data_IF_591352431625
#
_entry.id   IF_591352431625
#
_cell.length_a   1.000
_cell.length_b   1.000
_cell.length_c   1.000
_cell.angle_alpha   90.00
_cell.angle_beta   90.00
_cell.angle_gamma   90.00
#
_symmetry.space_group_name_H-M   'P 1'
#
loop_
_entity.id
_entity.type
_entity.pdbx_description
1 polymer ?
#
# COMPACT_ATOMS: atom_id res chain seq x y z
N UNK A 1 -7.98 -17.47 -30.84
CA UNK A 1 -9.37 -17.73 -30.57
C UNK A 1 -8.44 -17.47 -28.68
N UNK A 2 -9.33 -16.71 -28.51
CA UNK A 2 -8.75 -16.13 -26.97
C UNK A 2 -9.49 -16.75 -26.09
N UNK A 3 -8.26 -17.40 -25.82
CA UNK A 3 -9.29 -18.31 -23.88
C UNK A 3 -10.05 -17.07 -23.36
N UNK A 4 -11.41 -18.07 -23.21
CA UNK A 4 -12.12 -17.45 -22.02
C UNK A 4 -12.17 -18.21 -20.98
N UNK A 5 -11.53 -19.24 -20.65
CA UNK A 5 -11.57 -19.95 -19.67
C UNK A 5 -10.65 -19.68 -18.71
N UNK A 6 -10.66 -20.44 -17.15
CA UNK A 6 -9.53 -20.41 -16.34
C UNK A 6 -9.85 -21.92 -15.53
N UNK A 7 -8.81 -22.57 -15.72
CA UNK A 7 -8.84 -23.96 -15.30
C UNK A 7 -8.35 -24.25 -13.63
N UNK A 8 -8.72 -25.06 -12.76
CA UNK A 8 -8.38 -25.33 -11.89
C UNK A 8 -7.41 -26.91 -11.73
N UNK A 9 -6.87 -27.16 -11.72
CA UNK A 9 -5.88 -28.24 -11.40
C UNK A 9 -5.29 -28.61 -10.52
N UNK A 10 -5.45 -30.26 -10.10
CA UNK A 10 -4.58 -30.90 -8.79
C UNK A 10 -3.12 -31.20 -9.98
N UNK A 11 -2.10 -30.90 -9.12
CA UNK A 11 -0.98 -31.66 -9.77
C UNK A 11 -0.67 -33.20 -9.85
N UNK A 12 -1.72 -33.90 -8.98
CA UNK A 12 -1.67 -35.14 -9.34
C UNK A 12 -2.24 -35.93 -10.62
N UNK A 13 -2.92 -34.73 -10.99
CA UNK A 13 -4.45 -35.38 -11.95
C UNK A 13 -3.89 -34.97 -13.70
N UNK A 14 -3.92 -35.72 -14.45
CA UNK A 14 -3.81 -35.03 -16.13
C UNK A 14 -4.79 -34.35 -16.45
N UNK A 15 -6.54 -34.51 -16.07
CA UNK A 15 -7.50 -33.58 -16.58
C UNK A 15 -7.57 -32.38 -15.37
N UNK A 16 -8.10 -31.26 -15.86
CA UNK A 16 -8.42 -30.26 -15.41
C UNK A 16 -9.91 -30.61 -14.64
N UNK A 17 -9.58 -30.16 -12.90
CA UNK A 17 -10.65 -30.61 -12.16
C UNK A 17 -11.56 -29.54 -12.50
N UNK A 18 -11.85 -28.95 -12.74
CA UNK A 18 -12.90 -27.51 -12.92
C UNK A 18 -12.69 -26.30 -14.25
N UNK A 19 -13.31 -26.04 -15.04
CA UNK A 19 -13.30 -24.93 -15.69
C UNK A 19 -14.63 -24.08 -15.86
N UNK A 20 -13.87 -22.81 -15.70
CA UNK A 20 -14.96 -22.04 -15.74
C UNK A 20 -14.71 -20.85 -16.59
N UNK A 21 -16.03 -20.38 -17.24
CA UNK A 21 -16.27 -19.99 -18.57
C UNK A 21 -16.00 -18.16 -17.98
N UNK A 22 -15.40 -17.54 -19.40
CA UNK A 22 -15.83 -15.56 -18.81
C UNK A 22 -16.29 -15.48 -20.02
N UNK A 23 -16.83 -14.55 -20.00
CA UNK A 23 -17.31 -13.29 -21.26
C UNK A 23 -16.08 -13.31 -22.10
N UNK A 24 -15.29 -12.42 -21.60
CA UNK A 24 -14.06 -11.91 -21.87
C UNK A 24 -12.73 -12.69 -21.92
N UNK A 25 -11.73 -12.72 -22.84
CA UNK A 25 -10.07 -13.24 -22.47
C UNK A 25 -10.06 -12.64 -21.10
N UNK A 26 -9.35 -13.75 -20.07
CA UNK A 26 -8.52 -13.65 -18.88
C UNK A 26 -7.27 -12.76 -18.91
N UNK A 27 -7.17 -11.61 -18.42
CA UNK A 27 -5.60 -11.16 -18.89
C UNK A 27 -4.89 -11.55 -17.45
N UNK A 28 -5.32 -11.35 -16.50
CA UNK A 28 -4.60 -11.59 -15.13
C UNK A 28 -5.37 -12.51 -14.08
N UNK A 29 -4.71 -12.96 -13.12
CA UNK A 29 -4.73 -14.08 -12.46
C UNK A 29 -4.40 -14.11 -11.45
N UNK A 30 -4.72 -14.02 -10.05
CA UNK A 30 -4.61 -14.43 -8.82
C UNK A 30 -4.98 -15.11 -7.87
N UNK A 31 -4.02 -15.70 -6.94
CA UNK A 31 -4.42 -16.52 -6.44
C UNK A 31 -3.54 -17.00 -4.92
N UNK A 32 -4.29 -16.44 -3.53
CA UNK A 32 -4.14 -16.75 -2.42
C UNK A 32 -5.11 -17.62 -1.61
N UNK A 33 -4.57 -18.43 -1.00
CA UNK A 33 -5.24 -19.68 0.19
C UNK A 33 -6.28 -19.95 -0.67
N UNK A 34 -7.71 -19.99 -0.47
CA UNK A 34 -8.82 -20.24 -0.64
C UNK A 34 -9.65 -19.18 -1.78
N UNK A 35 -9.00 -18.41 -1.97
CA UNK A 35 -9.58 -16.97 -2.71
C UNK A 35 -8.85 -16.72 -4.27
N UNK A 36 -9.30 -16.89 -5.57
CA UNK A 36 -8.98 -16.41 -6.70
C UNK A 36 -9.51 -15.43 -7.41
N UNK A 37 -8.56 -14.56 -7.76
CA UNK A 37 -9.33 -13.19 -8.16
C UNK A 37 -9.00 -13.34 -9.59
N UNK A 38 -9.89 -13.36 -10.63
CA UNK A 38 -9.76 -13.03 -12.34
C UNK A 38 -9.93 -11.71 -12.95
N UNK A 39 -8.79 -11.09 -13.79
CA UNK A 39 -9.06 -9.54 -14.38
C UNK A 39 -9.28 -10.38 -15.98
N UNK A 40 -10.40 -9.24 -16.54
CA UNK A 40 -10.51 -9.65 -17.86
C UNK A 40 -10.42 -8.68 -18.35
N UNK A 41 -10.35 -8.77 -19.87
CA UNK A 41 -10.29 -7.53 -20.88
C UNK A 41 -11.05 -6.32 -20.66
N UNK A 42 -12.43 -7.22 -20.42
CA UNK A 42 -13.72 -5.35 -20.39
C UNK A 42 -13.72 -4.89 -18.86
N UNK A 43 -12.36 -4.99 -18.23
CA UNK A 43 -12.10 -4.44 -17.17
C UNK A 43 -13.26 -4.99 -16.05
N UNK A 44 -13.69 -5.94 -16.14
CA UNK A 44 -14.28 -6.96 -15.13
C UNK A 44 -13.50 -7.38 -14.03
N UNK A 45 -14.09 -7.52 -13.14
CA UNK A 45 -12.84 -8.33 -11.68
C UNK A 45 -14.23 -9.71 -11.33
N UNK A 46 -13.60 -10.79 -11.27
CA UNK A 46 -14.28 -11.66 -10.89
C UNK A 46 -13.58 -12.74 -9.26
N UNK A 47 -14.30 -12.72 -8.37
CA UNK A 47 -13.32 -13.01 -7.32
C UNK A 47 -14.31 -14.38 -6.93
N UNK A 48 -13.43 -15.42 -6.72
CA UNK A 48 -13.62 -17.00 -6.82
C UNK A 48 -13.07 -17.36 -5.68
N UNK A 49 -14.29 -18.38 -4.54
CA UNK A 49 -13.86 -19.32 -3.87
C UNK A 49 -13.43 -20.67 -4.28
N UNK A 50 -12.56 -20.87 -4.50
CA UNK A 50 -11.68 -22.54 -4.46
C UNK A 50 -11.23 -23.15 -3.32
N UNK A 51 -12.39 -24.12 -3.39
CA UNK A 51 -12.09 -25.01 -2.16
C UNK A 51 -11.97 -26.75 -2.59
N UNK A 52 -12.51 -27.81 -2.15
CA UNK A 52 -12.51 -28.78 -2.44
C UNK A 52 -13.62 -29.21 -3.11
N UNK A 53 -14.48 -28.24 -3.09
CA UNK A 53 -15.90 -28.26 -3.93
C UNK A 53 -15.57 -27.22 -5.71
N UNK A 54 -16.59 -26.81 -6.40
CA UNK A 54 -16.33 -26.43 -7.64
C UNK A 54 -16.38 -24.78 -7.28
N UNK A 55 -15.27 -24.37 -7.78
CA UNK A 55 -15.25 -23.03 -7.70
C UNK A 55 -16.79 -21.94 -7.71
N UNK A 56 -16.80 -20.99 -6.50
CA UNK A 56 -17.76 -20.33 -6.47
C UNK A 56 -17.80 -18.88 -6.60
N UNK A 57 -18.16 -18.12 -7.86
CA UNK A 57 -18.09 -16.72 -7.68
C UNK A 57 -18.53 -16.24 -6.31
N UNK A 58 -17.99 -15.03 -5.65
CA UNK A 58 -18.48 -14.70 -4.80
C UNK A 58 -18.87 -13.58 -4.63
N UNK A 59 -17.68 -12.72 -5.38
CA UNK A 59 -17.67 -11.23 -6.05
C UNK A 59 -17.53 -10.75 -7.47
N UNK A 60 -18.35 -9.92 -7.77
CA UNK A 60 -17.69 -9.12 -9.04
C UNK A 60 -17.38 -7.86 -9.11
N UNK A 61 -16.28 -7.05 -9.23
CA UNK A 61 -15.85 -5.87 -8.99
C UNK A 61 -15.84 -4.89 -10.42
N UNK A 62 -16.50 -4.57 -10.62
CA UNK A 62 -16.90 -3.14 -12.06
C UNK A 62 -16.51 -1.58 -11.35
N UNK A 63 -16.19 -1.16 -12.76
CA UNK A 63 -15.23 0.10 -12.27
C UNK A 63 -14.15 0.47 -13.14
N UNK A 64 -13.61 -0.92 -13.54
CA UNK A 64 -12.30 -0.56 -15.09
C UNK A 64 -13.04 -0.01 -15.94
N UNK A 65 -12.77 0.63 -16.85
CA UNK A 65 -13.23 1.03 -18.25
C UNK A 65 -12.34 0.51 -19.39
N UNK A 66 -11.37 -0.47 -19.20
CA UNK A 66 -10.58 -1.12 -19.84
C UNK A 66 -10.44 -2.35 -19.03
N UNK A 67 -9.15 -2.89 -20.44
CA UNK A 67 -8.52 -3.91 -19.85
C UNK A 67 -7.94 -4.49 -18.73
N UNK A 68 -7.97 -5.07 -17.62
CA UNK A 68 -7.40 -5.62 -16.47
C UNK A 68 -5.75 -5.91 -17.29
N UNK A 69 -4.60 -5.35 -16.72
CA UNK A 69 -3.28 -5.76 -16.76
C UNK A 69 -2.91 -6.49 -15.70
N UNK A 70 -2.74 -6.22 -14.75
CA UNK A 70 -2.10 -7.00 -13.42
C UNK A 70 -3.24 -7.07 -12.38
N UNK A 71 -2.99 -7.82 -11.17
CA UNK A 71 -3.76 -8.18 -10.12
C UNK A 71 -3.18 -8.40 -9.07
N UNK A 72 -3.06 -7.59 -7.73
CA UNK A 72 -2.24 -8.29 -6.79
C UNK A 72 -3.39 -8.38 -4.65
N UNK A 73 -3.41 -8.75 -4.38
CA UNK A 73 -4.38 -9.01 -3.28
C UNK A 73 -3.57 -9.39 -1.96
N UNK A 74 -4.17 -8.95 -1.19
CA UNK A 74 -3.77 -9.51 0.74
C UNK A 74 -4.89 -10.02 1.02
N UNK A 75 -4.77 -9.57 2.30
CA UNK A 75 -5.92 -10.29 2.91
C UNK A 75 -7.14 -9.56 3.11
N UNK A 76 -7.15 -8.36 3.14
CA UNK A 76 -7.96 -7.62 2.93
C UNK A 76 -8.49 -6.42 1.75
N UNK A 77 -7.27 -5.87 1.00
CA UNK A 77 -7.41 -4.91 -0.50
C UNK A 77 -6.81 -5.61 -1.46
N UNK A 78 -7.50 -5.73 -2.59
CA UNK A 78 -7.65 -5.69 -3.77
C UNK A 78 -6.91 -4.80 -4.64
N UNK A 79 -5.85 -5.03 -4.94
CA UNK A 79 -5.36 -3.82 -6.26
C UNK A 79 -5.26 -3.98 -7.44
N UNK A 80 -5.91 -3.40 -8.44
CA UNK A 80 -6.10 -3.87 -9.94
C UNK A 80 -5.14 -2.75 -10.81
N UNK A 81 -4.44 -3.00 -11.83
CA UNK A 81 -4.06 -2.09 -12.71
C UNK A 81 -5.03 -2.49 -14.01
N UNK A 82 -4.73 -1.38 -14.71
CA UNK A 82 -5.99 -1.33 -16.17
C UNK A 82 -5.08 -0.18 -17.24
N UNK A 83 -5.31 -1.00 -18.93
CA UNK A 83 -5.12 -0.02 -20.08
C UNK A 83 -5.55 1.64 -19.23
N UNK A 84 -6.75 1.63 -18.99
CA UNK A 84 -7.46 2.79 -18.58
C UNK A 84 -6.84 3.83 -17.97
N UNK A 85 -5.43 3.44 -17.40
CA UNK A 85 -4.72 5.03 -17.08
C UNK A 85 -5.01 5.11 -15.60
N UNK A 86 -5.73 3.77 -15.17
CA UNK A 86 -6.09 3.86 -13.40
C UNK A 86 -5.76 2.40 -12.95
N UNK A 87 -5.26 2.90 -11.65
CA UNK A 87 -5.37 1.34 -10.52
C UNK A 87 -6.43 1.36 -9.34
N UNK A 88 -7.51 0.39 -9.49
CA UNK A 88 -8.40 0.40 -8.41
C UNK A 88 -8.33 -0.19 -7.07
N UNK A 89 -8.91 0.36 -5.99
CA UNK A 89 -8.32 -0.58 -4.46
C UNK A 89 -9.84 -0.96 -4.20
N UNK A 90 -10.13 -1.97 -3.75
CA UNK A 90 -11.10 -2.80 -3.68
C UNK A 90 -10.84 -3.70 -2.43
N UNK A 91 -11.79 -4.00 -1.61
CA UNK A 91 -12.35 -4.46 -0.32
C UNK A 91 -12.17 -5.96 -1.16
N UNK A 92 -11.80 -6.44 -0.18
CA UNK A 92 -11.78 -8.42 -0.70
C UNK A 92 -12.87 -9.50 0.22
N UNK A 93 -13.10 -8.46 0.98
CA UNK A 93 -13.70 -8.71 2.80
C UNK A 93 -15.29 -8.07 2.75
N UNK A 94 -15.91 -8.88 2.76
CA UNK A 94 -17.55 -8.32 2.84
C UNK A 94 -18.29 -8.49 1.80
N UNK A 95 -19.78 -8.00 1.83
CA UNK A 95 -20.50 -7.53 0.41
C UNK A 95 -19.87 -6.29 -0.34
N UNK A 96 -19.38 -5.20 0.38
CA UNK A 96 -18.67 -4.08 -0.15
C UNK A 96 -18.19 -4.25 -1.64
N UNK A 97 -18.73 -4.16 -2.78
CA UNK A 97 -18.31 -4.05 -3.99
C UNK A 97 -17.36 -2.41 -4.57
N UNK A 98 -17.90 -1.71 -4.45
CA UNK A 98 -17.30 -0.74 -4.55
C UNK A 98 -15.97 -0.24 -4.13
N UNK A 99 -15.55 0.76 -5.64
CA UNK A 99 -13.81 1.02 -5.55
C UNK A 99 -13.60 1.77 -4.41
N UNK A 100 -12.90 1.36 -3.49
CA UNK A 100 -12.32 2.14 -2.13
C UNK A 100 -11.11 3.30 -2.42
N UNK A 101 -10.64 2.86 -3.50
CA UNK A 101 -9.64 4.46 -4.22
C UNK A 101 -9.45 4.10 -5.67
N UNK A 102 -8.72 5.60 -6.00
CA UNK A 102 -8.36 5.17 -7.53
C UNK A 102 -7.01 6.03 -7.92
N UNK A 103 -6.28 5.47 -8.04
CA UNK A 103 -5.21 6.15 -8.86
C UNK A 103 -4.48 6.15 -9.87
N UNK A 104 -4.36 7.36 -10.32
CA UNK A 104 -4.67 7.87 -11.73
C UNK A 104 -3.33 7.99 -12.37
N UNK A 105 -2.90 7.63 -13.53
CA UNK A 105 -1.35 7.28 -14.09
C UNK A 105 -1.73 8.78 -15.38
N UNK A 106 -0.80 9.18 -16.35
CA UNK A 106 -0.98 9.61 -17.58
C UNK A 106 -0.56 8.72 -18.25
N UNK A 107 -0.02 7.46 -18.73
CA UNK A 107 -0.19 6.45 -19.67
C UNK A 107 -1.02 4.95 -18.89
N UNK A 108 -0.77 3.84 -19.64
CA UNK A 108 -1.79 2.50 -19.61
C UNK A 108 -0.51 1.96 -18.18
N UNK A 109 -1.33 1.23 -17.31
CA UNK A 109 -0.34 0.64 -15.91
C UNK A 109 -0.47 -0.94 -16.41
N UNK A 110 0.72 -1.23 -16.80
CA UNK A 110 0.89 -2.45 -17.62
C UNK A 110 1.26 -3.25 -16.23
N UNK A 111 1.67 -2.79 -15.01
CA UNK A 111 2.04 -3.97 -14.07
C UNK A 111 1.71 -3.34 -12.81
N UNK A 112 1.32 -4.01 -11.66
CA UNK A 112 1.18 -3.53 -10.18
C UNK A 112 1.64 -4.25 -8.92
N UNK A 113 2.32 -4.50 -8.18
CA UNK A 113 2.58 -4.93 -7.01
C UNK A 113 2.55 -4.17 -5.90
N UNK A 114 1.72 -5.08 -4.49
CA UNK A 114 1.54 -4.72 -3.39
C UNK A 114 2.13 -5.33 -2.53
N UNK A 115 2.46 -4.65 -1.61
CA UNK A 115 3.57 -4.89 -0.50
C UNK A 115 3.37 -3.88 1.02
N UNK A 116 2.72 -4.71 1.66
CA UNK A 116 1.96 -4.04 2.86
C UNK A 116 0.98 -3.12 2.26
N UNK A 117 1.39 -1.83 2.86
CA UNK A 117 0.79 -0.76 2.44
C UNK A 117 1.44 0.54 1.55
N UNK A 118 2.54 -0.39 0.68
CA UNK A 118 2.64 0.39 -0.82
C UNK A 118 2.29 -0.75 -1.69
N UNK A 119 1.52 0.46 -2.87
CA UNK A 119 1.49 -0.05 -4.36
C UNK A 119 2.67 0.47 -5.17
N UNK A 120 3.11 -0.15 -5.52
CA UNK A 120 3.87 -0.11 -6.70
C UNK A 120 3.45 -0.25 -7.85
N UNK A 121 3.61 0.51 -8.55
CA UNK A 121 3.25 0.39 -9.78
C UNK A 121 3.90 0.90 -11.31
N UNK A 122 3.99 0.06 -12.34
CA UNK A 122 4.82 0.93 -13.62
C UNK A 122 3.46 0.68 -14.92
N UNK A 123 4.39 2.11 -15.49
CA UNK A 123 3.28 2.69 -16.46
C UNK A 123 3.91 2.50 -17.71
N UNK A 124 3.31 2.83 -19.04
CA UNK A 124 3.24 2.86 -19.99
C UNK A 124 4.26 4.28 -20.14
N UNK A 125 4.39 5.30 -19.64
CA UNK A 125 4.66 6.67 -19.61
C UNK A 125 6.58 6.27 -19.09
N UNK A 126 6.87 5.33 -18.40
CA UNK A 126 8.72 5.04 -18.57
C UNK A 126 8.59 5.45 -16.91
N UNK A 127 7.72 5.86 -16.35
CA UNK A 127 7.47 5.51 -14.79
C UNK A 127 7.32 4.80 -13.91
N UNK A 128 8.15 4.73 -12.70
CA UNK A 128 7.75 3.71 -11.49
C UNK A 128 6.72 4.70 -10.74
N UNK A 129 5.97 4.64 -10.19
CA UNK A 129 5.41 4.94 -9.01
C UNK A 129 5.18 4.66 -8.08
N UNK A 130 5.22 5.01 -6.47
CA UNK A 130 5.49 3.81 -5.10
C UNK A 130 3.87 5.17 -4.45
N UNK A 131 3.03 4.24 -3.94
CA UNK A 131 1.41 4.97 -3.42
C UNK A 131 1.93 4.48 -2.51
N UNK A 132 1.18 5.33 -1.20
CA UNK A 132 0.30 4.79 0.33
C UNK A 132 -0.97 4.22 -0.11
N UNK A 133 -1.07 2.95 0.48
CA UNK A 133 -2.48 2.44 0.11
C UNK A 133 -3.76 2.93 0.66
N UNK A 134 -3.34 3.58 1.95
CA UNK A 134 -4.38 4.45 2.89
C UNK A 134 -4.54 5.77 2.67
N UNK A 135 -3.55 6.45 2.20
CA UNK A 135 -3.83 7.79 1.76
C UNK A 135 -3.77 8.12 0.55
N UNK A 136 -3.70 7.21 -0.01
CA UNK A 136 -3.50 7.00 -1.94
C UNK A 136 -2.57 7.77 -2.24
N UNK A 137 -1.92 8.69 -1.63
CA UNK A 137 -0.73 9.75 -2.53
C UNK A 137 0.00 8.99 -3.04
N UNK A 138 0.49 9.53 -4.03
CA UNK A 138 1.75 9.20 -4.77
C UNK A 138 2.95 9.77 -3.80
N UNK A 139 4.18 8.81 -2.83
CA UNK A 139 5.07 8.99 -2.02
C UNK A 139 6.40 9.38 -3.62
N UNK A 140 6.38 8.77 -4.04
CA UNK A 140 7.55 8.91 -4.95
C UNK A 140 7.33 8.78 -6.99
N UNK A 141 8.45 8.90 -7.80
CA UNK A 141 8.04 8.87 -9.39
C UNK A 141 9.49 8.36 -9.19
N UNK A 142 10.09 7.26 -9.70
CA UNK A 142 11.11 6.52 -10.44
C UNK A 142 11.14 6.40 -11.86
N UNK A 143 12.47 7.31 -12.50
CA UNK A 143 12.38 6.61 -13.86
C UNK A 143 12.66 5.40 -14.07
N UNK A 144 12.07 4.92 -14.92
CA UNK A 144 12.70 3.19 -15.17
C UNK A 144 13.83 3.18 -16.35
N UNK A 145 13.53 4.39 -17.13
CA UNK A 145 14.83 4.94 -17.64
C UNK A 145 14.88 6.00 -18.43
N UNK A 146 16.03 6.37 -19.04
CA UNK A 146 16.24 7.90 -19.95
C UNK A 146 15.34 7.87 -21.01
N UNK A 147 15.02 6.88 -21.57
CA UNK A 147 14.17 6.95 -22.78
C UNK A 147 12.40 6.54 -22.66
N UNK A 148 12.15 6.82 -21.55
CA UNK A 148 10.40 6.68 -21.24
C UNK A 148 9.76 5.25 -21.59
N UNK A 149 11.09 4.34 -21.75
CA UNK A 149 10.05 2.72 -22.15
C UNK A 149 9.49 2.44 -21.10
N UNK A 150 7.89 1.47 -21.55
CA UNK A 150 7.27 1.25 -21.23
C UNK A 150 7.60 0.19 -19.84
N UNK A 151 7.48 0.06 -18.86
CA UNK A 151 7.47 -0.46 -17.65
C UNK A 151 6.49 -2.37 -17.58
N UNK A 152 7.08 -2.89 -17.92
CA UNK A 152 6.75 -3.91 -18.85
C UNK A 152 6.13 -5.09 -17.50
N UNK A 153 7.18 -5.10 -16.56
CA UNK A 153 7.15 -5.64 -15.02
C UNK A 153 8.03 -5.62 -14.48
N UNK A 154 7.54 -5.48 -12.91
CA UNK A 154 7.91 -5.32 -11.93
C UNK A 154 7.93 -6.48 -10.37
N UNK A 155 8.96 -6.79 -10.07
CA UNK A 155 9.41 -7.67 -9.02
C UNK A 155 9.91 -6.99 -7.98
N UNK A 156 9.19 -6.68 -6.94
CA UNK A 156 10.17 -6.10 -5.63
C UNK A 156 10.89 -7.75 -4.66
N UNK A 157 11.69 -7.30 -4.05
CA UNK A 157 12.58 -8.29 -3.38
C UNK A 157 13.41 -7.88 -2.48
N UNK A 158 13.09 -7.81 -1.10
CA UNK A 158 13.27 -7.13 0.02
C UNK A 158 13.79 -5.62 0.05
N UNK A 159 15.39 -5.47 -0.10
CA UNK A 159 15.68 -4.20 -0.42
C UNK A 159 16.32 -3.90 -1.87
N UNK A 160 15.28 -4.96 -2.79
CA UNK A 160 16.11 -4.76 -4.15
C UNK A 160 14.50 -4.54 -4.94
N UNK A 161 14.59 -3.75 -6.56
CA UNK A 161 13.51 -3.71 -7.44
C UNK A 161 13.85 -4.38 -8.76
N UNK A 162 13.46 -5.50 -8.79
CA UNK A 162 13.54 -5.34 -10.01
C UNK A 162 12.79 -4.99 -11.09
N UNK A 163 13.45 -4.40 -12.34
CA UNK A 163 12.18 -3.85 -13.57
C UNK A 163 12.57 -4.47 -14.90
N UNK A 164 11.62 -4.74 -15.46
CA UNK A 164 11.47 -4.73 -17.05
C UNK A 164 11.20 -4.05 -17.28
N UNK A 165 11.76 -3.35 -18.70
CA UNK A 165 11.36 -2.48 -20.22
C UNK A 165 11.61 -3.14 -21.20
N UNK A 166 10.72 -1.91 -22.26
CA UNK A 166 10.87 -3.19 -23.26
C UNK A 166 12.37 -3.44 -24.02
N UNK A 167 13.28 -3.02 -23.33
CA UNK A 167 14.77 -2.84 -24.07
C UNK A 167 15.68 -3.59 -22.72
N UNK A 168 15.50 -3.02 -21.44
CA UNK A 168 16.31 -3.45 -20.78
C UNK A 168 15.80 -4.01 -19.47
N UNK A 169 16.59 -4.42 -18.53
CA UNK A 169 16.32 -4.92 -17.40
C UNK A 169 16.82 -4.26 -16.37
N UNK A 170 16.47 -4.04 -15.14
CA UNK A 170 17.36 -2.74 -14.19
C UNK A 170 16.81 -3.61 -12.34
N UNK A 171 18.12 -3.28 -11.80
CA UNK A 171 17.75 -3.80 -10.71
C UNK A 171 18.33 -2.56 -10.17
N UNK A 172 17.32 -1.86 -8.97
CA UNK A 172 17.09 -1.06 -8.23
C UNK A 172 17.12 -1.35 -6.86
N UNK A 173 18.78 -1.13 -6.34
CA UNK A 173 19.08 -1.47 -4.85
C UNK A 173 18.61 -0.34 -4.00
N UNK A 174 17.76 -0.45 -2.91
CA UNK A 174 17.76 0.63 -1.99
C UNK A 174 18.52 0.39 -0.81
N UNK A 175 18.77 1.64 0.08
CA UNK A 175 19.16 1.26 1.57
C UNK A 175 18.32 0.57 2.42
N UNK A 176 18.48 -0.53 3.53
CA UNK A 176 18.04 -1.16 4.61
C UNK A 176 17.86 0.14 5.20
N UNK A 177 16.44 1.05 5.15
CA UNK A 177 16.49 1.40 6.51
C UNK A 177 15.83 1.16 7.20
N UNK A 178 17.51 1.33 8.46
CA UNK A 178 17.17 1.23 9.76
C UNK A 178 16.51 2.08 10.56
N UNK A 179 15.34 1.50 11.06
CA UNK A 179 14.18 2.66 11.73
C UNK A 179 14.79 2.28 13.31
N UNK A 180 15.64 3.40 13.33
CA UNK A 180 15.96 4.11 14.55
C UNK A 180 14.95 4.65 15.01
N UNK A 181 13.87 3.61 15.91
CA UNK A 181 13.40 4.38 17.24
C UNK A 181 13.57 4.54 18.07
N UNK A 182 14.66 5.15 18.25
CA UNK A 182 15.51 5.87 19.24
C UNK A 182 14.83 7.29 19.95
N UNK A 183 13.83 6.68 21.20
CA UNK A 183 13.49 7.82 22.12
C UNK A 183 12.56 9.48 20.82
N UNK A 184 11.24 8.37 21.06
CA UNK A 184 10.15 9.58 20.64
C UNK A 184 10.54 10.72 21.73
N UNK A 185 10.17 11.85 21.33
CA UNK A 185 10.56 13.16 21.83
C UNK A 185 9.27 12.84 23.37
N UNK A 186 9.01 12.03 22.93
CA UNK A 186 7.24 11.36 23.77
C UNK A 186 7.66 10.83 24.86
N UNK A 187 9.07 9.80 24.51
CA UNK A 187 9.67 8.88 25.90
C UNK A 187 10.51 9.83 26.44
N UNK A 188 11.00 10.76 26.10
CA UNK A 188 12.09 12.10 26.63
C UNK A 188 10.97 12.70 27.88
N UNK A 189 10.04 12.93 27.02
CA UNK A 189 9.01 13.81 28.02
C UNK A 189 8.43 12.97 28.99
N UNK A 190 8.40 11.60 29.29
CA UNK A 190 8.07 10.84 30.17
C UNK A 190 8.89 10.35 31.03
N UNK A 191 9.98 10.20 30.58
CA UNK A 191 11.32 9.98 31.52
C UNK A 191 11.58 11.64 32.23
N UNK A 192 11.17 12.48 31.88
CA UNK A 192 11.54 13.61 32.78
C UNK A 192 10.27 14.12 33.32
N UNK A 193 9.28 13.53 32.72
CA UNK A 193 7.83 13.52 33.55
C UNK A 193 7.76 12.54 34.69
N UNK A 194 8.27 11.30 34.97
CA UNK A 194 8.62 10.45 35.99
C UNK A 194 9.52 10.99 36.66
N UNK A 195 10.49 11.52 36.64
CA UNK A 195 11.34 11.86 37.05
C UNK A 195 11.05 13.40 38.27
N UNK A 196 10.01 14.25 37.28
CA UNK A 196 9.06 15.11 38.56
C UNK A 196 8.03 14.25 39.17
N UNK A 197 7.81 13.42 39.36
CA UNK A 197 6.13 13.01 39.76
C UNK A 197 7.54 12.32 41.16
N UNK A 198 8.61 11.78 40.58
CA UNK A 198 9.37 10.61 42.38
C UNK A 198 10.05 11.90 42.76
N UNK A 199 10.21 13.21 42.22
CA UNK A 199 10.67 14.53 43.24
C UNK A 199 9.52 15.00 44.00
N UNK A 200 8.39 14.73 43.53
CA UNK A 200 7.36 15.42 44.30
C UNK A 200 6.73 14.40 45.07
N UNK A 201 7.03 13.50 45.00
CA UNK A 201 6.37 12.03 46.47
C UNK A 201 7.31 12.54 47.32
N UNK A 202 8.47 12.58 47.06
CA UNK A 202 9.62 13.00 47.99
C UNK A 202 9.96 14.21 49.02
N UNK A 203 8.85 14.74 48.50
CA UNK A 203 8.65 16.01 48.77
C UNK A 203 6.95 16.09 49.79
N UNK A 204 6.06 14.79 48.87
CA UNK A 204 4.55 15.01 49.71
C UNK A 204 4.45 14.11 50.73
N UNK A 205 5.16 14.07 51.80
CA UNK A 205 4.36 13.93 52.93
C UNK A 205 4.16 14.90 53.49
N UNK A 206 2.03 15.09 53.03
CA UNK A 206 1.26 15.22 53.92
C UNK A 206 0.58 15.99 53.22
N UNK A 207 -1.16 15.48 53.13
CA UNK A 207 -2.35 15.94 52.73
C UNK A 207 -2.59 17.15 51.58
N UNK A 208 -3.39 16.22 50.75
CA UNK A 208 -5.10 16.42 49.94
C UNK A 208 -5.48 16.06 48.80
N UNK A 209 -6.40 14.97 48.73
CA UNK A 209 -7.19 14.63 47.98
C UNK A 209 -7.41 15.32 47.03
N UNK A 210 -7.57 15.53 45.54
CA UNK A 210 -8.12 16.31 44.65
C UNK A 210 -7.47 17.43 44.36
N UNK A 211 -5.37 17.56 43.55
CA UNK A 211 -5.17 18.91 42.50
C UNK A 211 -5.92 18.40 41.65
N UNK A 212 -6.31 19.12 40.10
CA UNK A 212 -6.59 19.68 39.13
C UNK A 212 -5.89 19.48 38.13
N UNK A 213 -5.66 18.60 37.36
CA UNK A 213 -4.55 18.21 36.60
C UNK A 213 -3.56 19.92 35.80
N UNK A 214 -2.25 20.00 35.84
CA UNK A 214 -1.73 20.52 35.29
C UNK A 214 -1.71 20.59 33.67
N UNK A 215 -1.88 22.10 33.58
CA UNK A 215 -1.60 22.40 32.00
C UNK A 215 -1.41 21.85 30.92
N UNK A 216 -0.03 20.96 31.61
CA UNK A 216 0.77 19.98 31.08
C UNK A 216 0.32 18.97 31.19
N UNK A 217 -0.09 18.30 32.18
CA UNK A 217 -0.76 16.96 32.02
C UNK A 217 -2.09 17.26 31.26
N UNK A 218 -2.64 18.16 31.68
CA UNK A 218 -4.25 18.33 30.36
C UNK A 218 -3.40 17.94 28.91
N UNK A 219 -2.33 18.79 28.25
CA UNK A 219 -1.98 18.50 27.33
C UNK A 219 -1.53 17.32 26.58
N UNK A 220 -0.67 16.72 27.56
CA UNK A 220 -0.04 15.42 27.07
C UNK A 220 -1.52 14.27 27.18
N UNK A 221 -2.47 14.48 27.99
CA UNK A 221 -3.20 13.44 28.02
C UNK A 221 -4.42 13.79 26.53
N UNK A 222 -4.45 15.13 26.44
CA UNK A 222 -4.91 15.50 25.20
C UNK A 222 -4.18 15.01 24.15
N UNK A 223 -2.78 14.52 23.42
CA UNK A 223 -1.66 14.36 22.38
C UNK A 223 -2.34 12.79 22.81
N UNK A 224 -2.43 12.28 23.71
CA UNK A 224 -2.75 10.54 23.32
C UNK A 224 -3.70 10.52 22.87
N UNK A 225 -4.93 10.82 23.47
CA UNK A 225 -6.50 10.62 22.74
C UNK A 225 -6.14 11.11 21.35
N UNK A 226 -5.86 12.55 21.09
CA UNK A 226 -5.75 12.67 19.16
C UNK A 226 -4.59 11.49 18.64
N UNK A 227 -4.04 10.90 19.26
CA UNK A 227 -2.94 9.80 18.19
C UNK A 227 -3.63 8.60 18.33
N UNK A 228 -4.42 7.99 19.36
CA UNK A 228 -5.53 6.77 19.74
C UNK A 228 -6.48 7.16 19.21
N UNK A 229 -7.21 8.02 18.67
CA UNK A 229 -8.67 8.39 18.00
C UNK A 229 -8.74 7.86 16.50
N UNK A 230 -9.75 6.72 16.63
CA UNK A 230 -10.25 6.99 14.91
C UNK A 230 -10.87 7.99 14.26
N UNK A 231 -9.91 8.04 12.98
CA UNK A 231 -10.47 9.23 12.09
C UNK A 231 -11.43 9.23 11.75
N UNK A 232 -12.48 8.81 12.07
CA UNK A 232 -14.14 9.38 12.59
C UNK A 232 -14.35 10.38 13.15
N UNK A 233 -14.13 10.83 14.29
CA UNK A 233 -14.45 12.11 15.03
C UNK A 233 -14.09 12.87 14.29
N UNK A 234 -13.01 13.90 12.93
CA UNK A 234 -13.60 14.75 12.46
C UNK A 234 -14.07 15.16 11.54
N UNK A 235 -15.43 15.36 12.27
CA UNK A 235 -16.53 16.29 11.59
C UNK A 235 -17.21 17.06 12.96
N UNK A 236 -16.50 18.19 13.14
CA UNK A 236 -16.82 19.49 13.61
C UNK A 236 -15.81 19.73 14.83
N UNK A 237 -14.67 20.84 13.82
CA UNK A 237 -14.73 22.11 14.95
C UNK A 237 -13.73 23.08 14.16
N UNK A 238 -14.28 23.94 13.60
CA UNK A 238 -12.75 25.43 12.72
C UNK A 238 -11.85 25.73 14.57
N UNK A 239 -10.78 25.48 14.28
CA UNK A 239 -9.97 26.77 14.47
C UNK A 239 -8.43 25.79 14.35
N UNK A 240 -8.10 26.64 13.39
CA UNK A 240 -6.54 27.63 13.48
C UNK A 240 -5.22 26.95 13.75
N UNK A 241 -4.62 26.99 11.94
CA UNK A 241 -3.43 27.20 12.21
C UNK A 241 -2.00 26.04 12.73
N UNK A 242 -2.05 25.81 11.46
CA UNK A 242 -0.55 24.96 11.49
C UNK A 242 -0.05 25.30 10.02
N UNK A 243 1.21 25.91 10.27
CA UNK A 243 2.34 26.63 9.15
C UNK A 243 2.31 25.36 8.45
N UNK A 244 2.23 25.10 6.78
CA UNK A 244 2.99 24.32 6.42
C UNK A 244 4.53 24.39 5.69
N UNK A 245 5.40 24.82 6.85
CA UNK A 245 6.73 25.63 6.24
C UNK A 245 7.47 24.87 7.55
N UNK A 246 7.85 23.40 7.44
CA UNK A 246 9.24 23.01 8.25
C UNK A 246 10.00 22.24 7.41
N UNK A 247 11.05 23.34 6.34
CA UNK A 247 12.21 22.42 5.86
C UNK A 247 13.15 21.54 5.72
N UNK A 248 13.08 21.15 7.01
CA UNK A 248 14.07 20.67 8.12
C UNK A 248 14.15 19.25 7.89
N UNK A 249 13.57 18.40 6.99
CA UNK A 249 13.73 16.93 6.83
C UNK A 249 14.58 16.76 5.37
N UNK A 250 15.86 17.53 5.58
CA UNK A 250 17.03 16.70 4.31
C UNK A 250 17.47 15.32 3.92
N UNK A 251 16.77 14.81 3.11
CA UNK A 251 17.08 13.45 3.38
C UNK A 251 18.31 13.39 2.36
N UNK A 252 19.81 13.27 3.08
CA UNK A 252 20.74 13.23 2.53
C UNK A 252 20.91 11.99 1.65
N UNK A 253 21.00 11.91 0.08
CA UNK A 253 20.93 11.06 -0.91
C UNK A 253 22.82 11.05 -0.89
N UNK A 254 23.44 10.22 -0.64
CA UNK A 254 25.32 10.02 -0.50
C UNK A 254 25.23 9.15 -1.70
N UNK A 255 25.92 9.75 -3.05
CA UNK A 255 26.12 9.24 -4.10
C UNK A 255 27.37 8.48 -4.07
N UNK A 256 27.36 6.87 -4.59
CA UNK A 256 28.43 6.27 -4.10
C UNK A 256 29.52 7.05 -5.24
N UNK A 257 30.98 7.62 -4.50
CA UNK A 257 31.95 7.98 -5.41
C UNK A 257 32.45 6.93 -6.29
N UNK A 258 32.64 7.73 -7.39
CA UNK A 258 32.87 6.72 -9.13
C UNK A 258 34.88 6.75 -8.32
N UNK A 259 34.73 5.18 -8.49
CA UNK A 259 36.30 4.43 -8.48
C UNK A 259 36.81 5.32 -10.24
N UNK A 260 37.86 6.04 -10.23
CA UNK A 260 38.93 6.49 -11.10
C UNK A 260 39.46 5.27 -11.57
N UNK A 261 39.10 5.22 -13.45
CA UNK A 261 39.84 4.06 -13.64
C UNK A 261 41.64 4.17 -13.30
N UNK A 262 42.71 3.33 -13.44
CA UNK A 262 44.14 3.51 -13.33
C UNK A 262 44.33 3.54 -14.84
#
# INVERSE_FOLDING_TARGET
>A
MLVKYFKVWRLDEQKPLWIMKHSTPITSVGLRGYICTTGEHSGRINVWRIGNKKPILIKVLTGHTDAITALRFDNYHLVTSSKDKSVKIWSIIGEFSDCIGTLVHTGEVLCVELIDLRIITGCSDGRIRVWNLLTQHCQRILPGNYRHDPIISIMPLENRLIVNTQHNILALNFDTVKWEYHESVEDKAEEFWLKSIKNKSNQQNNNSLHSKPSYAESRYIRSCLINSADPRFFKQSNMIGLNPSNPNIQIKIVLPESEKPE
#
